data_IF_241557442602
#
_entry.id   IF_241557442602
#
_cell.length_a   1.000
_cell.length_b   1.000
_cell.length_c   1.000
_cell.angle_alpha   90.00
_cell.angle_beta   90.00
_cell.angle_gamma   90.00
#
_symmetry.space_group_name_H-M   'P 1'
#
loop_
_entity.id
_entity.type
_entity.pdbx_description
1 polymer ?
#
# COMPACT_ATOMS: atom_id res chain seq x y z
N UNK A 1 10.79 -15.91 14.52
CA UNK A 1 10.88 -14.47 14.31
C UNK A 1 9.47 -13.58 13.75
N UNK A 2 8.86 -13.47 14.91
CA UNK A 2 7.31 -12.64 15.31
C UNK A 2 7.23 -11.71 14.38
N UNK A 3 6.98 -10.89 13.22
CA UNK A 3 7.22 -10.00 12.63
C UNK A 3 6.30 -8.66 13.33
N UNK A 4 6.61 -7.88 14.08
CA UNK A 4 6.09 -6.79 14.41
C UNK A 4 5.67 -5.40 13.54
N UNK A 5 5.95 -5.43 12.12
CA UNK A 5 6.18 -4.61 11.19
C UNK A 5 5.18 -3.81 10.61
N UNK A 6 3.89 -4.76 10.10
CA UNK A 6 2.77 -3.47 9.89
C UNK A 6 1.90 -3.50 11.59
N UNK A 7 1.95 -3.48 12.58
CA UNK A 7 1.23 -3.12 13.94
C UNK A 7 1.60 -1.27 14.09
N UNK A 8 2.88 -1.07 13.70
CA UNK A 8 2.92 0.35 14.05
C UNK A 8 1.96 1.51 13.27
N UNK A 9 1.28 0.70 12.00
CA UNK A 9 0.24 1.92 11.01
C UNK A 9 -1.04 1.32 11.39
N UNK A 10 -1.27 0.53 12.51
CA UNK A 10 -2.98 0.49 12.68
C UNK A 10 -3.58 0.93 13.17
N UNK A 11 -3.24 2.39 14.05
CA UNK A 11 -3.31 3.39 14.05
C UNK A 11 -3.83 4.44 13.12
N UNK A 12 -2.59 4.74 12.17
CA UNK A 12 -2.61 5.30 10.83
C UNK A 12 -4.49 4.62 10.10
N UNK A 13 -4.31 3.41 9.71
CA UNK A 13 -5.17 2.48 9.32
C UNK A 13 -6.57 2.89 9.82
N UNK A 14 -6.70 2.90 10.97
CA UNK A 14 -7.77 2.94 12.00
C UNK A 14 -8.42 4.80 11.73
N UNK A 15 -7.82 5.54 11.62
CA UNK A 15 -7.75 7.04 11.68
C UNK A 15 -8.45 7.56 10.26
N UNK A 16 -7.60 6.57 9.06
CA UNK A 16 -8.06 6.92 7.57
C UNK A 16 -9.49 5.85 7.44
N UNK A 17 -10.12 5.01 8.09
CA UNK A 17 -11.24 4.25 8.38
C UNK A 17 -12.13 5.07 8.93
N UNK A 18 -12.10 5.66 10.26
CA UNK A 18 -12.81 6.95 10.69
C UNK A 18 -13.19 7.75 10.10
N UNK A 19 -12.07 8.35 9.07
CA UNK A 19 -12.06 9.84 8.08
C UNK A 19 -12.96 9.65 7.04
N UNK A 20 -12.94 7.97 6.26
CA UNK A 20 -13.95 7.86 5.74
C UNK A 20 -15.34 7.82 5.68
N UNK A 21 -15.35 7.07 7.16
CA UNK A 21 -17.00 7.01 7.57
C UNK A 21 -17.19 7.94 8.09
N UNK A 22 -16.70 9.19 8.23
CA UNK A 22 -17.25 10.28 8.56
C UNK A 22 -17.58 11.18 6.80
N UNK A 23 -16.33 11.01 6.10
CA UNK A 23 -17.09 11.69 4.59
C UNK A 23 -18.49 10.89 4.04
N UNK A 24 -18.97 9.60 4.51
CA UNK A 24 -20.12 8.74 4.28
C UNK A 24 -20.06 7.97 2.45
N UNK A 25 -17.88 7.38 2.60
CA UNK A 25 -17.55 6.70 1.89
C UNK A 25 -16.88 5.28 2.25
N UNK A 26 -17.13 4.57 1.54
CA UNK A 26 -16.45 3.57 1.35
C UNK A 26 -14.95 3.09 1.10
N UNK A 27 -14.21 2.67 2.28
CA UNK A 27 -13.00 3.02 1.78
C UNK A 27 -11.52 1.23 1.60
N UNK A 28 -11.12 0.73 0.77
CA UNK A 28 -9.94 -0.30 0.71
C UNK A 28 -8.98 0.45 1.16
N UNK A 29 -8.05 0.46 2.18
CA UNK A 29 -6.73 0.77 2.72
C UNK A 29 -6.00 -0.50 2.45
N UNK A 30 -4.89 -0.37 1.45
CA UNK A 30 -4.07 -1.21 1.40
C UNK A 30 -2.30 -1.36 1.60
N UNK A 31 -1.76 -1.12 2.85
CA UNK A 31 -0.79 -0.82 3.56
C UNK A 31 0.36 -2.02 3.01
N UNK A 32 1.48 -1.68 2.21
CA UNK A 32 1.83 -2.62 2.45
C UNK A 32 3.50 -2.64 2.06
N UNK A 33 4.57 -2.89 2.58
CA UNK A 33 5.93 -2.63 3.16
C UNK A 33 7.13 -4.08 2.39
N UNK A 34 8.04 -3.77 1.54
CA UNK A 34 8.60 -4.55 0.65
C UNK A 34 10.19 -4.26 0.56
N UNK A 35 11.21 -5.31 1.13
CA UNK A 35 12.03 -5.17 1.64
C UNK A 35 12.73 -6.59 0.13
N UNK A 36 13.68 -5.60 -0.74
CA UNK A 36 14.14 -6.23 -1.91
C UNK A 36 15.82 -6.15 -1.45
N UNK A 37 16.63 -7.06 -2.41
CA UNK A 37 18.05 -6.70 -2.74
C UNK A 37 17.98 -7.30 -3.96
N UNK A 38 18.76 -6.85 -5.01
CA UNK A 38 19.10 -7.12 -6.47
C UNK A 38 20.83 -7.55 -6.55
N UNK A 39 21.12 -7.96 -7.17
CA UNK A 39 22.67 -8.53 -7.74
C UNK A 39 22.51 -8.41 -9.17
N UNK A 40 23.65 -7.52 -9.71
CA UNK A 40 23.43 -7.56 -11.51
C UNK A 40 24.70 -7.83 -11.51
N UNK A 41 24.85 -8.72 -12.48
CA UNK A 41 25.96 -9.80 -12.86
C UNK A 41 26.23 -9.26 -14.68
N UNK A 42 27.14 -8.93 -14.98
CA UNK A 42 27.88 -8.77 -16.50
C UNK A 42 28.71 -8.86 -16.82
N UNK A 43 29.30 -10.21 -17.50
CA UNK A 43 30.52 -10.41 -18.33
C UNK A 43 30.79 -11.41 -17.24
N UNK A 44 30.13 -12.26 -16.17
CA UNK A 44 30.55 -12.89 -15.04
C UNK A 44 31.27 -12.03 -14.00
N UNK A 45 30.93 -10.86 -13.94
CA UNK A 45 31.50 -9.75 -12.84
C UNK A 45 30.30 -9.11 -11.83
N UNK A 46 30.00 -9.29 -10.79
CA UNK A 46 28.97 -8.37 -10.25
C UNK A 46 29.44 -6.97 -10.74
N UNK A 47 28.31 -6.45 -11.32
CA UNK A 47 28.48 -4.84 -11.27
C UNK A 47 27.69 -4.00 -10.49
N UNK A 48 26.89 -4.66 -9.62
CA UNK A 48 26.03 -3.77 -8.87
C UNK A 48 25.23 -4.55 -8.00
N UNK A 49 25.17 -4.14 -6.44
CA UNK A 49 24.46 -5.12 -5.37
C UNK A 49 23.37 -3.36 -4.90
N UNK A 50 22.11 -3.79 -4.93
CA UNK A 50 21.11 -3.18 -3.96
C UNK A 50 20.21 -3.68 -3.33
N UNK A 51 20.27 -2.49 -2.56
CA UNK A 51 19.24 -2.89 -1.28
C UNK A 51 18.10 -1.70 -1.14
N UNK A 52 16.72 -2.23 -1.43
CA UNK A 52 15.73 -1.49 -1.56
C UNK A 52 14.69 -1.73 -0.33
N UNK A 53 13.96 -1.00 0.37
CA UNK A 53 13.50 -1.40 1.40
C UNK A 53 12.09 0.07 0.93
N UNK A 54 10.73 -0.63 0.05
CA UNK A 54 10.02 0.49 0.02
C UNK A 54 8.49 0.29 0.81
N UNK A 55 7.83 0.96 1.11
CA UNK A 55 6.69 1.17 2.09
C UNK A 55 5.67 2.28 0.98
N UNK A 56 4.35 1.93 1.79
CA UNK A 56 3.10 2.99 1.13
C UNK A 56 1.68 2.71 1.56
N UNK A 57 0.69 3.35 1.05
CA UNK A 57 -0.35 2.80 1.27
C UNK A 57 -1.47 3.49 0.22
N UNK A 58 -2.02 2.27 -0.46
CA UNK A 58 -2.79 2.82 -1.61
C UNK A 58 -4.60 2.61 -0.70
N UNK A 59 -5.01 3.62 -1.41
CA UNK A 59 -6.72 4.09 -0.88
C UNK A 59 -7.48 3.99 -1.96
N UNK A 60 -8.49 3.12 -2.00
CA UNK A 60 -9.54 3.06 -3.10
C UNK A 60 -11.40 3.36 -2.48
N UNK A 61 -11.64 4.56 -2.98
CA UNK A 61 -12.80 5.10 -2.34
C UNK A 61 -14.14 4.92 -3.24
N UNK A 62 -15.36 4.30 -2.45
CA UNK A 62 -16.50 4.46 -3.65
C UNK A 62 -17.12 5.17 -2.04
N UNK A 63 -18.21 5.96 -3.23
CA UNK A 63 -19.81 6.45 -3.02
C UNK A 63 -20.65 5.35 -3.10
N UNK A 64 -21.55 5.18 -2.43
CA UNK A 64 -23.04 4.61 -2.24
C UNK A 64 -23.79 4.02 -3.98
N UNK A 65 -23.15 5.04 -4.67
CA UNK A 65 -23.39 4.55 -5.47
C UNK A 65 -22.75 4.00 -6.86
N UNK A 66 -21.83 3.37 -6.16
CA UNK A 66 -20.23 3.46 -6.80
C UNK A 66 -19.34 3.81 -7.73
N UNK A 67 -19.18 5.09 -7.64
CA UNK A 67 -18.43 6.03 -8.11
C UNK A 67 -16.92 5.65 -7.41
N UNK A 68 -15.85 5.69 -7.96
CA UNK A 68 -14.69 5.49 -7.49
C UNK A 68 -13.23 6.28 -7.79
N UNK A 69 -13.04 6.95 -6.93
CA UNK A 69 -11.44 7.18 -7.29
C UNK A 69 -10.14 6.21 -5.96
N UNK A 70 -9.27 6.97 -6.73
CA UNK A 70 -7.86 6.15 -5.71
C UNK A 70 -6.81 6.96 -5.57
N UNK A 71 -6.00 7.08 -4.66
CA UNK A 71 -5.05 7.90 -4.14
C UNK A 71 -4.21 6.23 -3.21
N UNK A 72 -2.39 7.29 -3.79
CA UNK A 72 -1.03 6.44 -2.71
C UNK A 72 -0.47 7.37 -2.12
N UNK A 73 0.67 6.98 -1.38
CA UNK A 73 1.49 7.80 -0.30
C UNK A 73 2.11 6.65 -0.18
N UNK A 74 3.45 7.05 -0.23
CA UNK A 74 4.17 6.75 0.58
C UNK A 74 4.79 6.99 1.96
N UNK A 75 4.33 8.17 2.35
CA UNK A 75 4.23 8.89 3.48
C UNK A 75 2.74 8.55 4.39
N UNK A 76 4.03 7.64 5.28
CA UNK A 76 2.85 6.95 6.71
C UNK A 76 2.49 7.44 7.40
N UNK A 77 2.72 9.10 7.64
CA UNK A 77 2.15 9.98 8.63
C UNK A 77 0.90 10.06 8.38
N UNK A 78 0.04 10.41 9.39
CA UNK A 78 -1.37 10.95 9.49
C UNK A 78 -1.74 11.64 8.56
N UNK A 79 -0.75 13.08 8.75
CA UNK A 79 -1.60 14.43 7.88
C UNK A 79 -1.42 13.97 6.16
N UNK A 80 -0.38 13.73 5.92
CA UNK A 80 0.09 13.13 4.59
C UNK A 80 -1.08 12.19 3.75
N UNK A 81 -1.15 10.97 4.55
CA UNK A 81 -2.03 10.29 4.16
C UNK A 81 -3.40 10.25 4.61
N UNK A 82 -3.93 11.01 5.32
CA UNK A 82 -5.11 11.71 5.20
C UNK A 82 -4.95 13.17 3.84
N UNK A 83 -4.68 13.49 4.12
CA UNK A 83 -4.46 14.62 2.67
C UNK A 83 -4.27 13.74 1.29
N UNK A 84 -3.83 12.48 1.14
CA UNK A 84 -4.08 11.37 0.26
C UNK A 84 -5.81 11.14 -0.12
N UNK A 85 -6.14 11.06 1.32
CA UNK A 85 -7.30 10.25 1.12
C UNK A 85 -8.27 11.68 1.32
N UNK A 86 -7.96 12.23 1.08
CA UNK A 86 -9.15 13.58 1.21
C UNK A 86 -8.96 14.13 -0.52
N UNK A 87 -7.89 13.99 -1.43
CA UNK A 87 -7.70 14.15 -2.25
C UNK A 87 -8.16 13.08 -3.53
N UNK A 88 -8.48 11.58 -2.89
CA UNK A 88 -9.32 10.53 -3.44
C UNK A 88 -10.77 10.85 -3.58
N UNK A 89 -11.19 11.67 -2.16
CA UNK A 89 -12.82 11.71 -1.86
C UNK A 89 -12.62 12.72 -3.20
N UNK A 90 -12.18 14.00 -3.22
CA UNK A 90 -12.34 15.36 -3.90
C UNK A 90 -12.46 14.13 -5.24
N UNK A 91 -11.76 13.68 -5.97
CA UNK A 91 -11.82 12.86 -7.25
C UNK A 91 -13.06 11.70 -7.42
N UNK A 92 -13.01 11.32 -6.41
CA UNK A 92 -14.69 10.09 -6.30
C UNK A 92 -15.97 11.17 -6.84
N UNK A 93 -15.68 12.47 -6.15
CA UNK A 93 -16.94 13.62 -5.87
C UNK A 93 -17.10 14.37 -7.61
N UNK A 94 -15.77 14.70 -7.67
CA UNK A 94 -15.79 15.06 -9.47
C UNK A 94 -15.99 13.75 -10.12
N UNK A 95 -16.21 13.00 -9.95
CA UNK A 95 -16.54 11.55 -11.20
C UNK A 95 -17.97 11.26 -10.68
N UNK A 96 -18.49 11.56 -9.75
CA UNK A 96 -19.81 11.46 -9.33
C UNK A 96 -20.59 12.70 -10.00
N UNK A 97 -20.20 13.90 -9.90
CA UNK A 97 -20.26 15.43 -11.01
C UNK A 97 -20.29 15.00 -11.56
N UNK A 98 -19.48 14.28 -12.58
CA UNK A 98 -19.52 14.07 -14.29
C UNK A 98 -20.20 12.66 -14.42
N UNK A 99 -20.69 12.24 -13.93
CA UNK A 99 -21.68 11.07 -14.06
C UNK A 99 -20.97 9.74 -15.20
N UNK A 100 -19.46 9.88 -14.38
CA UNK A 100 -18.88 8.73 -15.01
C UNK A 100 -18.55 7.37 -14.38
N UNK A 101 -18.47 6.35 -14.81
CA UNK A 101 -18.80 4.74 -14.83
C UNK A 101 -18.59 4.77 -13.33
N UNK A 102 -19.51 3.26 -13.14
CA UNK A 102 -20.01 3.14 -11.83
C UNK A 102 -19.61 1.77 -11.96
N UNK A 103 -19.15 1.36 -10.40
CA UNK A 103 -18.60 -0.24 -10.12
C UNK A 103 -18.99 -0.53 -8.45
N UNK A 104 -20.85 -0.99 -8.64
CA UNK A 104 -21.37 -0.92 -7.29
C UNK A 104 -20.47 -2.48 -6.92
N UNK A 105 -20.05 -3.65 -7.78
CA UNK A 105 -19.55 -4.88 -6.87
C UNK A 105 -19.00 -4.76 -5.82
N UNK A 106 -17.72 -3.79 -5.18
CA UNK A 106 -17.62 -3.94 -3.78
C UNK A 106 -18.31 -3.85 -2.64
N UNK A 107 -19.74 -3.73 -2.79
CA UNK A 107 -21.07 -3.70 -1.98
C UNK A 107 -21.34 -5.17 -1.95
N UNK A 108 -21.15 -6.22 -2.76
CA UNK A 108 -21.18 -7.22 -2.89
C UNK A 108 -19.83 -8.27 -2.07
N UNK A 109 -19.48 -7.67 -1.30
CA UNK A 109 -18.24 -8.53 -0.89
C UNK A 109 -18.23 -8.16 0.70
N UNK A 110 -17.74 -9.19 1.54
CA UNK A 110 -17.95 -9.22 2.89
C UNK A 110 -16.53 -7.85 3.22
N UNK A 111 -16.49 -6.98 4.27
CA UNK A 111 -15.35 -6.19 4.72
C UNK A 111 -14.23 -7.28 4.90
N UNK A 112 -12.96 -7.30 4.59
CA UNK A 112 -11.88 -8.22 4.80
C UNK A 112 -10.70 -6.60 5.68
N UNK A 113 -10.30 -7.57 6.99
CA UNK A 113 -9.52 -7.11 7.48
C UNK A 113 -8.31 -8.70 7.71
N UNK A 114 -7.13 -8.20 6.81
CA UNK A 114 -6.25 -9.41 6.53
C UNK A 114 -4.71 -8.74 6.47
N UNK A 115 -3.88 -9.62 6.99
CA UNK A 115 -2.65 -9.82 6.96
C UNK A 115 -2.19 -10.93 6.19
N UNK A 116 -0.86 -10.37 5.16
CA UNK A 116 -0.44 -11.75 4.16
C UNK A 116 1.35 -11.33 4.25
N UNK A 117 1.71 -11.91 4.33
CA UNK A 117 3.45 -12.16 4.33
C UNK A 117 3.77 -13.44 3.29
N UNK A 118 3.66 -13.30 1.70
CA UNK A 118 4.63 -13.78 1.15
C UNK A 118 5.55 -14.09 1.07
N UNK A 119 4.97 -15.54 0.91
CA UNK A 119 6.79 -16.50 1.16
C UNK A 119 7.67 -15.80 0.38
N UNK A 120 8.97 -16.08 1.50
CA UNK A 120 9.77 -15.54 0.70
C UNK A 120 11.18 -16.98 0.58
N UNK A 121 11.64 -17.70 -0.77
CA UNK A 121 11.80 -18.44 -0.98
C UNK A 121 13.54 -18.23 -0.22
N UNK A 122 14.27 -17.14 0.17
CA UNK A 122 15.56 -17.05 0.29
C UNK A 122 14.80 -15.70 1.33
N UNK A 123 15.99 -15.61 2.49
CA UNK A 123 15.58 -14.72 3.50
C UNK A 123 16.84 -13.34 2.83
N UNK A 124 16.07 -12.17 3.07
CA UNK A 124 17.08 -10.66 2.46
C UNK A 124 18.63 -11.26 3.10
N UNK A 125 18.51 -11.34 4.07
CA UNK A 125 20.04 -11.72 5.12
C UNK A 125 20.30 -12.84 5.11
N UNK A 126 20.49 -13.46 4.02
CA UNK A 126 20.59 -15.15 4.25
C UNK A 126 22.01 -14.85 4.20
N UNK A 127 22.82 -13.83 2.76
CA UNK A 127 23.88 -13.91 2.51
C UNK A 127 24.52 -12.10 2.92
N UNK A 128 25.79 -12.26 3.70
CA UNK A 128 26.36 -10.92 4.08
C UNK A 128 26.51 -10.11 3.26
N UNK A 129 26.59 -8.92 2.79
CA UNK A 129 27.07 -8.18 1.79
C UNK A 129 28.52 -8.69 1.24
N UNK A 130 29.65 -8.84 2.18
CA UNK A 130 30.71 -8.84 1.41
C UNK A 130 30.84 -10.38 0.80
N UNK A 131 29.84 -11.62 1.75
CA UNK A 131 29.09 -12.66 0.82
C UNK A 131 28.88 -12.76 -0.10
N UNK A 132 28.21 -11.83 -0.67
CA UNK A 132 27.64 -11.34 -1.66
C UNK A 132 29.02 -10.68 -3.23
N UNK A 133 29.23 -9.63 -2.43
CA UNK A 133 30.59 -9.05 -3.21
C UNK A 133 31.75 -10.14 -3.58
N UNK A 134 31.69 -10.94 -2.65
CA UNK A 134 32.63 -12.14 -3.44
C UNK A 134 32.58 -13.03 -4.26
N UNK A 135 30.93 -13.03 -4.48
CA UNK A 135 30.53 -13.99 -5.69
C UNK A 135 30.90 -13.49 -7.02
#
# INVERSE_FOLDING_TARGET
MTQPLLHEHSDLLKHLLDTAEQQNVYLIARLQRTASRSITVANGKTEGIATTLSQGIGMHVFDREGHTAFATTDKLNPEQAEQALRSAIAGLRAAAHADLNRNPAIFEVAPVTAVEIPPTPYALDSLTLDKVQAL
#
